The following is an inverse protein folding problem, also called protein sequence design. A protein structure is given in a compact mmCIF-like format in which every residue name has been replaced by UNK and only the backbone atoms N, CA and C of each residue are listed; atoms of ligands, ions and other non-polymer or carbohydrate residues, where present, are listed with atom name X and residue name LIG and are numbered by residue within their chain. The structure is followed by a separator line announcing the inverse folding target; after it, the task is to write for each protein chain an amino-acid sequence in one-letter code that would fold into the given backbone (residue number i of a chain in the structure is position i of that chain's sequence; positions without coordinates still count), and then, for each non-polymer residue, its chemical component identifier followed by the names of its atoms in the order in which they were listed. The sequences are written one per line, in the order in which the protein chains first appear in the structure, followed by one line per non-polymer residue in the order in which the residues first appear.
data_IF_074292899963
#
_entry.id   IF_074292899963
#
_cell.length_a   1.000
_cell.length_b   1.000
_cell.length_c   1.000
_cell.angle_alpha   90.00
_cell.angle_beta   90.00
_cell.angle_gamma   90.00
#
_symmetry.space_group_name_H-M   'P 1'
#
loop_
_entity.id
_entity.type
_entity.pdbx_description
1 polymer ?
#
# COMPACT_ATOMS: atom_id res chain seq x y z
N UNK A 1 12.13 -18.85 30.60
CA UNK A 1 12.05 -19.15 28.96
C UNK A 1 12.70 -17.87 28.84
N UNK A 2 13.99 -17.76 28.31
CA UNK A 2 13.85 -16.22 27.38
C UNK A 2 13.92 -16.59 26.20
N UNK A 3 12.73 -15.82 25.75
CA UNK A 3 12.41 -16.30 24.06
C UNK A 3 13.54 -15.34 23.47
N UNK A 4 14.30 -16.07 23.05
CA UNK A 4 15.33 -15.93 21.75
C UNK A 4 14.22 -14.51 20.99
N UNK A 5 14.79 -13.28 21.30
CA UNK A 5 14.22 -12.16 20.23
C UNK A 5 14.93 -12.34 18.79
N UNK A 6 13.97 -12.30 17.44
CA UNK A 6 14.98 -12.65 16.43
C UNK A 6 14.64 -11.23 15.50
N UNK A 7 15.54 -10.65 15.06
CA UNK A 7 15.13 -9.15 14.18
C UNK A 7 14.74 -9.87 13.23
N UNK A 8 13.62 -8.34 12.86
CA UNK A 8 12.91 -8.88 11.56
C UNK A 8 13.02 -7.47 10.95
N UNK A 9 13.23 -7.78 9.60
CA UNK A 9 12.70 -6.59 8.63
C UNK A 9 11.69 -5.92 8.70
N UNK A 10 11.84 -4.22 8.94
CA UNK A 10 10.56 -3.71 9.10
C UNK A 10 10.83 -1.88 8.41
N UNK A 11 9.67 -1.57 8.06
CA UNK A 11 9.44 -0.21 7.77
C UNK A 11 8.93 0.54 8.79
N UNK A 12 8.92 1.79 8.96
CA UNK A 12 7.94 2.72 9.56
C UNK A 12 6.63 3.40 8.66
N UNK A 13 5.59 2.65 9.06
CA UNK A 13 4.46 3.53 8.42
C UNK A 13 4.31 4.85 9.05
N UNK A 14 4.17 5.09 10.15
CA UNK A 14 3.50 6.07 11.02
C UNK A 14 4.23 6.07 12.10
N UNK A 15 4.94 6.98 12.97
CA UNK A 15 5.08 7.67 14.21
C UNK A 15 4.69 8.83 14.61
N UNK A 16 4.21 8.88 16.04
CA UNK A 16 3.31 9.69 16.74
C UNK A 16 4.16 10.03 18.42
N UNK A 17 4.22 10.97 19.08
CA UNK A 17 4.49 11.30 19.93
C UNK A 17 3.81 10.34 21.08
N UNK A 18 4.08 9.97 22.11
CA UNK A 18 3.48 9.39 22.96
C UNK A 18 4.43 9.30 24.26
N UNK A 19 3.34 9.78 25.56
CA UNK A 19 4.00 9.91 27.04
C UNK A 19 5.41 11.23 26.57
N UNK A 20 5.83 11.27 27.49
CA UNK A 20 7.08 12.33 27.76
C UNK A 20 8.09 12.18 26.88
N UNK A 21 8.65 11.33 26.36
CA UNK A 21 9.67 10.97 26.22
C UNK A 21 9.46 10.00 24.58
N UNK A 22 8.58 8.83 24.62
CA UNK A 22 8.30 8.01 23.95
C UNK A 22 7.38 8.41 22.90
N UNK A 23 7.69 7.30 21.86
CA UNK A 23 6.74 7.42 20.49
C UNK A 23 5.98 6.23 20.38
N UNK A 24 4.64 5.78 20.07
CA UNK A 24 3.81 5.35 19.13
C UNK A 24 4.10 4.90 17.66
N UNK A 25 4.41 3.66 17.27
CA UNK A 25 4.73 3.68 16.03
C UNK A 25 4.44 2.35 15.34
N UNK A 26 3.66 2.78 13.76
CA UNK A 26 2.87 1.53 13.44
C UNK A 26 4.40 1.25 12.30
N UNK A 27 4.70 -0.31 12.62
CA UNK A 27 5.68 -1.09 11.40
C UNK A 27 4.94 -1.78 10.83
N UNK A 28 5.61 -1.61 9.28
CA UNK A 28 5.40 -2.69 8.26
C UNK A 28 6.51 -3.63 8.81
N UNK A 29 6.01 -5.47 8.58
CA UNK A 29 7.00 -6.37 8.40
C UNK A 29 6.77 -7.49 7.92
N UNK A 30 7.17 -8.50 7.35
CA UNK A 30 6.85 -9.54 6.48
C UNK A 30 5.36 -10.39 7.54
N UNK A 31 6.13 -9.74 8.85
CA UNK A 31 4.73 -10.75 9.39
C UNK A 31 3.60 -9.80 9.89
N UNK A 32 3.21 -8.74 9.21
CA UNK A 32 2.62 -7.95 8.93
C UNK A 32 2.65 -6.78 9.98
N UNK A 33 1.47 -6.05 9.72
CA UNK A 33 1.50 -4.92 10.59
C UNK A 33 1.42 -4.64 11.94
N UNK A 34 2.22 -4.36 12.83
CA UNK A 34 2.69 -4.15 14.36
C UNK A 34 2.92 -2.82 14.72
N UNK A 35 1.73 -2.46 15.85
CA UNK A 35 2.23 -1.10 17.14
C UNK A 35 3.04 -1.68 17.94
N UNK A 36 4.06 -0.56 18.09
CA UNK A 36 5.18 -0.52 19.34
C UNK A 36 5.14 0.98 19.81
N UNK A 37 5.57 0.22 21.01
CA UNK A 37 5.99 1.73 21.81
C UNK A 37 7.73 2.04 21.35
N UNK A 38 8.23 3.07 21.21
CA UNK A 38 9.83 3.17 21.13
C UNK A 38 10.01 3.89 22.14
N UNK A 39 11.02 3.78 23.12
CA UNK A 39 11.36 4.65 24.21
C UNK A 39 12.29 5.23 23.83
N UNK A 40 12.91 6.33 24.53
CA UNK A 40 13.40 7.49 24.27
C UNK A 40 13.28 8.12 22.88
N UNK A 41 12.27 7.83 22.32
CA UNK A 41 12.14 8.65 20.68
C UNK A 41 12.87 9.89 20.82
N UNK A 42 13.44 10.73 21.46
CA UNK A 42 14.05 11.63 21.43
C UNK A 42 15.65 11.59 21.30
N UNK A 43 16.07 10.38 21.54
CA UNK A 43 17.42 10.15 21.29
C UNK A 43 17.70 9.61 19.79
N UNK A 44 19.00 9.02 19.53
CA UNK A 44 19.24 8.11 18.59
C UNK A 44 18.30 6.84 17.90
N UNK A 45 17.79 6.56 18.77
CA UNK A 45 16.68 5.42 18.37
C UNK A 45 15.74 6.41 17.26
N UNK A 46 15.28 7.70 17.81
CA UNK A 46 14.09 8.56 16.76
C UNK A 46 14.37 8.53 16.06
N UNK A 47 15.10 9.06 15.86
CA UNK A 47 15.52 9.59 13.98
C UNK A 47 15.63 8.37 13.18
N UNK A 48 15.57 7.18 13.38
CA UNK A 48 15.61 5.94 12.66
C UNK A 48 14.11 5.67 12.42
N UNK A 49 13.05 5.91 13.48
CA UNK A 49 11.76 6.13 13.38
C UNK A 49 10.75 6.71 12.88
N UNK A 50 11.57 6.79 11.34
CA UNK A 50 10.98 7.70 10.61
C UNK A 50 10.22 7.05 8.98
N UNK A 51 9.37 7.25 7.93
CA UNK A 51 9.35 6.26 7.05
C UNK A 51 10.44 6.09 6.01
N UNK A 52 10.35 5.11 5.14
CA UNK A 52 11.00 4.98 4.04
C UNK A 52 12.74 4.09 4.45
N UNK A 53 12.94 4.32 5.76
CA UNK A 53 14.12 3.51 6.31
C UNK A 53 13.99 2.06 6.39
N UNK A 54 14.94 1.02 5.51
CA UNK A 54 14.62 -0.10 5.86
C UNK A 54 15.49 -0.16 6.75
N UNK A 55 14.77 -0.93 8.12
CA UNK A 55 14.95 -1.23 9.90
C UNK A 55 15.12 -3.05 9.51
N UNK A 56 15.93 -3.30 10.95
CA UNK A 56 15.75 -4.49 11.35
C UNK A 56 15.45 -4.04 12.84
N UNK A 57 14.10 -4.78 13.41
CA UNK A 57 13.63 -4.16 14.43
C UNK A 57 13.59 -5.74 15.16
N UNK A 58 13.71 -5.41 16.99
CA UNK A 58 13.22 -6.12 17.70
C UNK A 58 11.89 -5.83 18.49
N UNK A 59 10.73 -6.82 18.51
CA UNK A 59 9.82 -6.23 19.02
C UNK A 59 9.60 -7.40 20.57
N UNK A 60 9.00 -6.79 22.11
CA UNK A 60 9.16 -7.15 22.99
C UNK A 60 7.43 -7.13 23.10
N UNK A 61 6.88 -7.95 23.77
CA UNK A 61 5.48 -8.30 24.43
C UNK A 61 4.21 -9.09 23.57
N UNK A 62 3.21 -9.42 24.04
CA UNK A 62 2.34 -10.67 23.59
C UNK A 62 1.24 -10.49 23.29
N UNK A 63 0.94 -9.02 23.44
CA UNK A 63 -0.02 -7.94 23.31
C UNK A 63 -0.17 -7.26 22.15
N UNK A 64 -1.16 -6.86 21.72
CA UNK A 64 -1.48 -6.17 20.52
C UNK A 64 -0.14 -4.99 20.16
N UNK A 65 -0.25 -4.22 21.43
CA UNK A 65 0.69 -3.00 21.60
C UNK A 65 2.35 -3.64 22.23
N UNK A 66 3.43 -3.69 21.09
CA UNK A 66 4.39 -4.48 21.13
C UNK A 66 5.35 -3.46 21.93
N UNK A 67 6.38 -3.55 22.66
CA UNK A 67 7.62 -2.81 22.48
C UNK A 67 9.08 -3.35 21.96
N UNK A 68 9.54 -1.55 21.60
CA UNK A 68 10.75 -2.16 20.51
C UNK A 68 11.74 -2.55 21.55
N UNK A 69 13.04 -3.32 21.68
CA UNK A 69 13.71 -3.70 22.46
C UNK A 69 15.07 -3.04 21.65
N UNK A 70 14.84 -3.44 20.52
CA UNK A 70 16.23 -2.84 19.24
C UNK A 70 16.38 -2.28 18.22
N UNK A 71 16.30 -1.25 17.47
CA UNK A 71 16.31 -1.24 15.94
C UNK A 71 17.16 -0.37 15.78
N UNK A 72 17.80 -1.02 14.44
CA UNK A 72 19.13 -0.48 13.75
C UNK A 72 18.45 -0.53 12.24
N UNK A 73 19.18 0.28 11.53
CA UNK A 73 19.38 0.46 9.73
C UNK A 73 19.75 -0.45 9.21
N UNK A 74 18.92 -1.43 8.67
CA UNK A 74 19.39 -2.17 7.63
C UNK A 74 19.35 -1.95 6.16
N UNK A 75 19.76 -0.36 6.11
CA UNK A 75 20.30 0.02 4.38
C UNK A 75 19.91 1.35 4.20
N UNK A 76 20.37 2.15 3.14
CA UNK A 76 20.28 3.35 2.85
C UNK A 76 18.67 3.93 3.04
N UNK A 77 17.84 4.77 3.73
CA UNK A 77 17.05 5.22 3.41
C UNK A 77 16.70 5.58 1.87
N UNK A 78 15.48 5.52 1.63
CA UNK A 78 14.78 6.29 0.34
C UNK A 78 14.20 7.85 0.24
N UNK A 79 15.36 7.99 -0.64
CA UNK A 79 15.31 9.59 -0.59
C UNK A 79 13.99 9.82 -1.26
N UNK A 80 13.44 10.66 -0.94
CA UNK A 80 12.05 11.36 -2.22
C UNK A 80 11.35 12.49 -1.35
N UNK A 81 11.30 13.42 -2.57
CA UNK A 81 10.92 14.80 -2.54
C UNK A 81 9.69 14.69 -3.74
N UNK A 82 8.88 15.92 -3.57
CA UNK A 82 7.24 16.31 -3.93
C UNK A 82 6.78 15.11 -4.19
N UNK A 83 5.83 14.88 -5.38
CA UNK A 83 4.75 13.90 -5.40
C UNK A 83 5.34 12.11 -5.08
N UNK A 84 6.72 12.16 -5.64
CA UNK A 84 7.12 11.03 -5.01
C UNK A 84 7.06 11.18 -3.51
N UNK A 85 7.39 11.75 -2.78
CA UNK A 85 7.51 11.25 -1.55
C UNK A 85 5.85 11.26 -0.82
N UNK A 86 5.14 12.19 -1.11
CA UNK A 86 3.53 12.22 -1.49
C UNK A 86 2.47 10.89 -1.56
N UNK A 87 3.42 10.18 -2.97
CA UNK A 87 3.17 9.00 -3.21
C UNK A 87 3.51 7.63 -2.10
N UNK A 88 4.74 7.56 -1.43
CA UNK A 88 4.84 7.21 -0.50
C UNK A 88 4.43 7.25 0.91
N UNK A 89 3.85 8.22 1.12
CA UNK A 89 3.20 8.50 2.39
C UNK A 89 1.45 8.19 2.01
N UNK A 90 1.12 8.08 1.07
CA UNK A 90 0.00 7.34 0.43
C UNK A 90 0.15 6.03 0.35
N UNK A 91 0.68 5.03 0.27
CA UNK A 91 1.44 3.67 0.31
C UNK A 91 1.34 3.49 2.07
N UNK A 92 1.93 4.55 3.22
CA UNK A 92 2.26 4.06 4.12
C UNK A 92 0.47 4.17 4.67
N UNK A 93 -0.47 5.30 4.57
CA UNK A 93 -1.90 5.46 4.70
C UNK A 93 -2.75 4.08 4.33
N UNK A 94 -2.69 3.46 3.40
CA UNK A 94 -3.55 2.54 2.06
C UNK A 94 -2.46 1.17 3.26
N UNK A 95 -1.69 1.04 3.78
CA UNK A 95 -1.65 -0.43 4.30
C UNK A 95 -1.95 0.07 5.98
N UNK A 96 -2.07 1.24 6.44
CA UNK A 96 -2.85 1.32 7.86
C UNK A 96 -4.01 0.94 7.88
N UNK A 97 -4.15 1.46 6.84
CA UNK A 97 -6.47 1.64 6.90
C UNK A 97 -6.43 0.06 6.43
N UNK A 98 -5.87 -0.87 5.78
CA UNK A 98 -6.03 -1.86 4.89
C UNK A 98 -5.88 -3.15 5.59
N UNK A 99 -4.30 -3.23 5.55
CA UNK A 99 -3.13 -4.14 6.50
C UNK A 99 -4.06 -4.49 7.64
N UNK A 100 -4.93 -5.79 8.45
CA UNK A 100 -4.68 -6.50 9.79
C UNK A 100 -3.52 -6.01 10.57
N UNK A 101 -4.38 -5.92 11.65
CA UNK A 101 -2.18 -5.76 12.35
C UNK A 101 -2.13 -7.59 12.58
N UNK A 102 -0.84 -7.98 12.91
CA UNK A 102 -0.07 -9.23 12.98
C UNK A 102 -0.70 -9.87 11.96
N UNK A 103 -1.35 -9.84 11.25
CA UNK A 103 -1.75 -10.89 9.99
C UNK A 103 -0.28 -11.17 8.82
N UNK A 104 0.07 -12.05 8.67
CA UNK A 104 1.46 -11.99 7.85
C UNK A 104 1.20 -11.94 6.11
N UNK A 105 1.38 -10.93 5.89
CA UNK A 105 1.50 -10.67 4.44
C UNK A 105 3.26 -10.25 3.92
N UNK A 106 4.20 -11.09 3.82
CA UNK A 106 5.30 -11.10 3.39
C UNK A 106 5.25 -10.44 1.53
N UNK A 107 4.51 -11.11 1.39
CA UNK A 107 4.54 -10.37 -0.25
C UNK A 107 4.17 -8.29 -0.68
N UNK A 108 3.36 -8.53 0.76
CA UNK A 108 3.12 -6.52 0.84
C UNK A 108 4.09 -6.31 1.44
N UNK A 109 4.99 -6.51 2.16
CA UNK A 109 6.23 -6.06 2.26
C UNK A 109 7.36 -6.01 1.68
N UNK A 110 7.58 -7.20 0.32
CA UNK A 110 8.18 -6.86 -0.55
C UNK A 110 8.16 -5.99 -1.77
N UNK A 111 6.97 -5.86 -1.98
CA UNK A 111 6.34 -5.17 -2.74
C UNK A 111 6.35 -3.64 -2.27
N UNK A 112 5.86 -3.34 -0.90
CA UNK A 112 6.23 -1.82 -0.45
C UNK A 112 7.82 -1.69 -0.75
N UNK A 113 8.87 -2.52 -0.16
CA UNK A 113 10.04 -2.25 0.16
C UNK A 113 10.31 -1.67 -1.99
N UNK A 114 10.22 -2.53 -2.56
CA UNK A 114 9.99 -2.41 -4.46
C UNK A 114 9.52 -1.15 -5.29
N UNK A 115 8.21 -1.03 -4.38
CA UNK A 115 7.80 0.49 -4.67
C UNK A 115 8.82 1.78 -4.28
N UNK A 116 8.97 1.73 -2.69
CA UNK A 116 9.53 2.87 -2.57
C UNK A 116 11.17 2.86 -3.37
N UNK A 117 11.80 1.73 -3.71
CA UNK A 117 12.93 1.72 -4.47
C UNK A 117 12.77 2.68 -6.22
N UNK A 118 11.29 2.22 -6.20
CA UNK A 118 11.05 2.60 -8.08
C UNK A 118 10.55 3.93 -7.67
N UNK A 119 10.59 4.58 -6.30
CA UNK A 119 9.49 5.66 -6.38
C UNK A 119 11.13 6.96 -6.04
N UNK A 120 12.27 6.28 -5.49
CA UNK A 120 13.09 6.99 -5.43
C UNK A 120 13.92 6.72 -6.12
N UNK A 121 13.90 6.12 -7.45
CA UNK A 121 14.93 5.62 -8.43
C UNK A 121 14.36 6.78 -9.80
N UNK A 122 12.87 7.50 -9.24
CA UNK A 122 12.56 8.27 -10.29
C UNK A 122 11.32 7.82 -11.45
N UNK A 123 10.96 6.33 -11.00
CA UNK A 123 9.98 5.78 -12.12
C UNK A 123 8.52 6.22 -12.02
N UNK A 124 8.21 6.13 -13.28
CA UNK A 124 6.70 6.91 -13.29
C UNK A 124 5.26 6.56 -12.32
N UNK A 125 5.01 7.41 -11.74
CA UNK A 125 4.48 6.88 -10.09
C UNK A 125 2.45 6.86 -10.55
N UNK A 126 2.25 7.47 -11.70
CA UNK A 126 0.90 6.23 -11.47
C UNK A 126 1.05 4.99 -11.98
N UNK A 127 1.81 4.56 -12.83
CA UNK A 127 1.95 3.12 -13.08
C UNK A 127 2.66 2.31 -11.53
N UNK A 128 2.94 3.14 -10.47
CA UNK A 128 3.56 1.91 -9.63
C UNK A 128 2.64 2.39 -8.53
N UNK A 129 2.02 3.51 -8.90
CA UNK A 129 0.54 3.29 -7.32
C UNK A 129 -0.55 2.21 -8.08
N UNK A 130 -0.87 2.22 -9.08
CA UNK A 130 -1.83 1.68 -9.94
C UNK A 130 -2.03 0.16 -9.46
N UNK A 131 -0.31 -0.88 -9.78
CA UNK A 131 0.26 -1.66 -9.92
C UNK A 131 0.72 -1.97 -8.14
N UNK A 132 0.89 -0.98 -7.31
CA UNK A 132 1.24 -1.30 -5.57
C UNK A 132 -0.61 -2.00 -5.23
N UNK A 133 -1.80 -0.80 -5.47
CA UNK A 133 -3.18 -0.77 -4.80
C UNK A 133 -3.59 -2.00 -5.30
N UNK A 134 -3.63 -2.49 -6.73
CA UNK A 134 -3.91 -3.46 -7.36
C UNK A 134 -3.46 -4.79 -6.64
N UNK A 135 -1.86 -5.20 -6.30
CA UNK A 135 -1.58 -6.00 -5.60
C UNK A 135 -1.85 -6.07 -3.91
N UNK A 136 -2.03 -5.03 -3.45
CA UNK A 136 -2.97 -4.83 -2.16
C UNK A 136 -4.04 -5.82 -1.93
N UNK A 137 -5.16 -5.02 -2.94
CA UNK A 137 -6.15 -5.85 -2.81
C UNK A 137 -6.34 -7.13 -3.38
N UNK A 138 -5.50 -8.28 -3.97
CA UNK A 138 -5.18 -9.36 -4.09
C UNK A 138 -5.09 -10.11 -3.38
N UNK A 139 -3.64 -9.25 -2.12
CA UNK A 139 -2.79 -10.12 -1.25
C UNK A 139 -4.22 -10.20 0.26
N UNK A 140 -5.13 -9.04 0.02
CA UNK A 140 -6.11 -8.92 0.96
C UNK A 140 -6.85 -9.73 0.56
N UNK A 141 -7.20 -10.55 -0.32
CA UNK A 141 -8.20 -11.72 -0.68
C UNK A 141 -9.66 -10.52 -1.64
N UNK A 142 -9.59 -9.64 -2.04
CA UNK A 142 -9.82 -8.83 -2.33
C UNK A 142 -10.09 -8.59 -3.99
N UNK A 143 -9.11 -9.29 -4.40
CA UNK A 143 -8.44 -9.46 -6.05
C UNK A 143 -9.60 -9.70 -6.89
N UNK A 144 -9.49 -9.33 -7.89
CA UNK A 144 -10.27 -9.04 -8.85
C UNK A 144 -9.37 -9.18 -10.39
N UNK A 145 -9.84 -10.29 -11.55
CA UNK A 145 -9.45 -10.41 -12.73
C UNK A 145 -9.89 -9.44 -13.75
N UNK A 146 -8.78 -9.04 -14.40
CA UNK A 146 -8.88 -7.76 -15.68
C UNK A 146 -9.15 -8.19 -17.15
N UNK A 147 -9.06 -9.76 -17.05
CA UNK A 147 -8.85 -10.33 -18.27
C UNK A 147 -10.18 -11.43 -18.50
N UNK A 148 -10.78 -11.44 -17.70
CA UNK A 148 -12.47 -12.18 -17.38
C UNK A 148 -13.25 -11.63 -16.92
N UNK A 149 -14.56 -11.39 -17.07
CA UNK A 149 -15.73 -11.21 -16.61
C UNK A 149 -16.21 -12.03 -15.52
N UNK A 150 -17.22 -11.34 -14.95
CA UNK A 150 -18.26 -12.21 -13.17
C UNK A 150 -18.47 -13.54 -13.76
N UNK A 151 -18.77 -14.15 -15.27
CA UNK A 151 -18.92 -15.13 -15.79
C UNK A 151 -17.78 -15.85 -16.14
N UNK A 152 -16.64 -15.51 -16.37
CA UNK A 152 -15.76 -15.91 -16.49
C UNK A 152 -15.27 -16.19 -18.10
N UNK A 153 -16.11 -14.86 -18.47
CA UNK A 153 -15.64 -14.83 -20.22
C UNK A 153 -14.89 -13.82 -20.49
N UNK A 154 -13.81 -14.00 -21.13
CA UNK A 154 -12.54 -13.45 -21.86
C UNK A 154 -12.93 -11.73 -21.75
N UNK A 155 -12.22 -11.01 -21.41
CA UNK A 155 -12.99 -9.44 -21.56
C UNK A 155 -12.08 -9.55 -23.05
N UNK A 156 -13.55 -8.89 -23.65
CA UNK A 156 -13.19 -8.33 -25.05
C UNK A 156 -13.02 -6.97 -25.78
N UNK A 157 -11.80 -6.36 -26.38
CA UNK A 157 -11.29 -4.85 -26.53
C UNK A 157 -12.20 -4.14 -26.50
N UNK A 158 -13.52 -4.33 -27.67
CA UNK A 158 -14.50 -3.79 -27.90
C UNK A 158 -15.92 -3.45 -26.83
N UNK A 159 -15.58 -4.22 -25.90
CA UNK A 159 -16.65 -4.49 -24.89
C UNK A 159 -16.39 -3.29 -23.44
N UNK A 160 -17.42 -3.06 -23.31
CA UNK A 160 -17.91 -2.38 -22.01
C UNK A 160 -18.19 -2.83 -20.92
N UNK A 161 -17.67 -2.57 -19.56
CA UNK A 161 -17.42 -3.39 -18.32
C UNK A 161 -17.93 -2.24 -17.26
N UNK A 162 -18.28 -2.93 -16.03
CA UNK A 162 -18.19 -2.20 -14.66
C UNK A 162 -17.69 -3.29 -13.73
N UNK A 163 -17.30 -2.67 -12.51
CA UNK A 163 -16.72 -2.97 -11.84
C UNK A 163 -17.91 -3.55 -10.48
N UNK A 164 -18.00 -4.48 -10.06
CA UNK A 164 -19.12 -5.04 -9.31
C UNK A 164 -18.15 -5.50 -7.97
N UNK A 165 -17.97 -4.35 -7.33
CA UNK A 165 -17.21 -5.06 -6.01
C UNK A 165 -17.27 -6.64 -5.61
N UNK A 166 -16.23 -6.74 -5.08
CA UNK A 166 -16.04 -8.27 -4.18
C UNK A 166 -16.56 -9.41 -5.37
N UNK A 167 -16.79 -8.66 -6.60
CA UNK A 167 -17.13 -9.94 -7.68
C UNK A 167 -16.50 -9.99 -8.78
N UNK A 168 -15.55 -8.52 -9.62
CA UNK A 168 -15.07 -8.71 -10.77
C UNK A 168 -15.75 -7.90 -11.40
N UNK A 169 -15.61 -7.92 -12.77
CA UNK A 169 -15.97 -6.97 -13.76
C UNK A 169 -17.52 -7.82 -14.75
N UNK A 170 -18.44 -6.44 -15.08
CA UNK A 170 -19.58 -7.61 -15.54
C UNK A 170 -19.47 -6.92 -17.00
N UNK A 171 -19.76 -7.59 -17.83
CA UNK A 171 -19.70 -6.82 -19.46
C UNK A 171 -21.47 -6.44 -19.21
N UNK A 172 -21.72 -5.09 -20.09
CA UNK A 172 -22.47 -4.11 -20.22
C UNK A 172 -22.67 -3.82 -21.84
N UNK A 173 -24.11 -3.96 -21.57
CA UNK A 173 -24.85 -3.78 -23.33
C UNK A 173 -24.67 -2.53 -23.94
N UNK A 174 -25.54 -1.42 -22.51
CA UNK A 174 -25.56 -0.48 -22.97
C UNK A 174 -24.64 0.53 -22.10
N UNK A 175 -24.39 1.82 -23.25
CA UNK A 175 -23.39 2.91 -22.87
C UNK A 175 -24.04 3.47 -21.13
N UNK A 176 -23.54 3.88 -20.55
CA UNK A 176 -23.69 4.52 -18.86
C UNK A 176 -22.55 5.33 -18.29
N UNK A 177 -22.57 6.29 -17.83
CA UNK A 177 -20.94 7.01 -16.92
C UNK A 177 -20.59 6.01 -16.14
N UNK A 178 -19.43 5.59 -16.13
CA UNK A 178 -18.51 5.21 -15.50
C UNK A 178 -18.03 3.98 -16.03
N UNK A 179 -18.26 3.42 -16.89
CA UNK A 179 -18.14 2.43 -17.44
C UNK A 179 -16.19 2.38 -17.81
N UNK A 180 -16.14 0.84 -18.21
CA UNK A 180 -14.58 0.65 -18.47
C UNK A 180 -14.28 0.02 -20.04
N UNK A 181 -13.46 0.71 -20.73
CA UNK A 181 -13.75 -0.28 -22.08
C UNK A 181 -12.67 -1.64 -22.15
N UNK A 182 -12.96 -2.49 -22.07
CA UNK A 182 -11.69 -4.15 -22.37
C UNK A 182 -10.97 -3.37 -22.83
N UNK A 183 -9.91 -2.58 -23.95
CA UNK A 183 -8.51 -2.49 -24.38
C UNK A 183 -8.18 -1.48 -23.24
N UNK A 184 -8.88 -0.93 -22.23
CA UNK A 184 -8.15 -0.38 -20.94
C UNK A 184 -7.77 -1.15 -19.76
N UNK A 185 -8.87 -2.22 -19.71
CA UNK A 185 -8.77 -3.39 -18.86
C UNK A 185 -7.56 -4.30 -18.67
N UNK A 186 -7.67 -4.77 -20.43
CA UNK A 186 -6.56 -5.73 -20.73
C UNK A 186 -5.22 -5.19 -20.80
N UNK A 187 -5.00 -3.35 -21.39
CA UNK A 187 -3.82 -2.58 -21.02
C UNK A 187 -3.15 -3.06 -19.47
N UNK A 188 -4.36 -2.59 -18.15
CA UNK A 188 -3.72 -3.12 -17.10
C UNK A 188 -3.41 -4.47 -16.48
N UNK A 189 -4.27 -5.27 -17.34
CA UNK A 189 -3.60 -6.64 -17.02
C UNK A 189 -2.05 -6.80 -17.41
N UNK A 190 -2.10 -6.27 -18.73
CA UNK A 190 -0.59 -6.42 -19.19
C UNK A 190 0.35 -5.35 -18.72
N UNK A 191 0.07 -4.65 -17.97
CA UNK A 191 0.74 -3.66 -17.37
C UNK A 191 1.69 -2.72 -18.68
N UNK A 192 0.35 -2.39 -19.70
CA UNK A 192 0.73 -1.56 -20.92
C UNK A 192 0.51 -0.14 -20.62
N UNK A 193 0.89 0.67 -19.97
CA UNK A 193 0.42 2.09 -19.12
C UNK A 193 0.37 2.97 -20.51
N UNK A 194 1.72 2.54 -21.91
CA UNK A 194 0.99 3.55 -22.84
C UNK A 194 0.10 3.43 -23.63
N UNK A 195 -1.11 2.59 -23.42
CA UNK A 195 -2.39 2.89 -24.02
C UNK A 195 -3.55 3.65 -23.48
N UNK A 196 -3.60 4.43 -24.77
CA UNK A 196 -4.44 5.49 -24.26
C UNK A 196 -5.53 4.72 -23.24
N UNK A 197 -5.91 6.04 -22.40
CA UNK A 197 -6.78 6.12 -21.52
C UNK A 197 -6.34 4.81 -20.22
N UNK A 198 -5.75 3.74 -20.13
CA UNK A 198 -5.16 2.81 -19.53
C UNK A 198 -5.10 3.50 -18.25
N UNK A 199 -4.40 4.27 -18.19
CA UNK A 199 -3.83 4.72 -17.04
C UNK A 199 -5.33 6.21 -15.87
N UNK A 200 -6.11 6.63 -16.80
CA UNK A 200 -6.86 7.05 -16.39
C UNK A 200 -8.02 6.36 -16.39
N UNK A 201 -8.29 4.67 -16.74
CA UNK A 201 -9.22 3.79 -16.84
C UNK A 201 -8.83 3.17 -15.00
N UNK A 202 -7.24 2.86 -14.96
CA UNK A 202 -6.60 2.45 -14.00
C UNK A 202 -6.88 2.87 -12.60
N UNK A 203 -6.67 4.04 -12.17
CA UNK A 203 -6.91 5.13 -11.26
C UNK A 203 -8.58 5.51 -10.93
N UNK A 204 -9.63 5.58 -11.87
CA UNK A 204 -10.95 4.93 -11.59
C UNK A 204 -11.68 4.05 -10.92
N UNK A 205 -10.99 2.76 -11.84
CA UNK A 205 -11.08 1.44 -10.84
C UNK A 205 -10.64 1.19 -9.65
N UNK A 206 -9.20 1.29 -9.32
CA UNK A 206 -8.55 1.53 -8.03
C UNK A 206 -9.53 1.90 -7.06
N UNK A 207 -9.92 3.59 -7.62
CA UNK A 207 -10.61 4.66 -6.30
C UNK A 207 -11.92 3.54 -6.21
N UNK A 208 -13.11 3.06 -6.93
CA UNK A 208 -13.80 2.31 -6.84
C UNK A 208 -13.66 1.10 -6.01
N UNK A 209 -12.78 0.12 -6.15
CA UNK A 209 -12.36 -0.85 -5.70
C UNK A 209 -11.69 -0.56 -3.79
N UNK A 210 -10.95 -0.03 -4.22
CA UNK A 210 -10.47 0.84 -2.36
C UNK A 210 -11.31 1.43 -1.80
N UNK A 211 -12.60 2.00 -2.13
CA UNK A 211 -13.26 3.04 -1.52
C UNK A 211 -14.55 2.08 -0.53
N UNK A 212 -14.98 1.07 -0.93
CA UNK A 212 -15.69 0.04 -0.03
C UNK A 212 -14.76 -0.44 1.03
N UNK A 213 -13.48 -0.95 1.11
CA UNK A 213 -12.71 -1.09 2.19
C UNK A 213 -12.15 -0.28 2.79
N UNK A 214 -12.22 0.90 2.54
CA UNK A 214 -11.63 2.25 3.19
C UNK A 214 -12.90 2.58 4.33
N UNK A 215 -14.22 2.15 4.33
CA UNK A 215 -15.32 2.44 4.55
C UNK A 215 -15.47 3.44 4.79
N UNK A 216 -15.33 4.38 3.65
CA UNK A 216 -16.10 5.50 3.50
C UNK A 216 -15.25 6.95 3.89
N UNK A 217 -14.12 6.78 4.49
CA UNK A 217 -13.27 7.86 4.94
C UNK A 217 -12.50 7.82 3.87
N UNK A 218 -11.90 9.24 3.66
CA UNK A 218 -11.11 9.86 2.61
C UNK A 218 -9.78 9.41 3.17
N UNK A 219 -8.78 9.22 2.11
CA UNK A 219 -7.21 9.09 2.56
C UNK A 219 -6.85 10.57 1.99
N UNK A 220 -6.21 11.06 3.78
CA UNK A 220 -6.06 12.40 3.79
C UNK A 220 -4.36 12.25 3.04
N UNK A 221 -4.02 11.31 2.58
CA UNK A 221 -2.60 11.50 1.85
C UNK A 221 -3.26 12.15 0.30
N UNK A 222 -4.46 12.07 0.13
CA UNK A 222 -4.85 12.53 -1.24
C UNK A 222 -4.85 14.23 -0.99
N UNK A 223 -4.99 14.54 0.26
CA UNK A 223 -4.88 16.18 0.14
C UNK A 223 -3.59 16.72 -0.31
N UNK A 224 -2.31 15.98 0.17
CA UNK A 224 -1.04 16.98 -0.34
C UNK A 224 -0.73 16.80 -2.01
N UNK A 225 -1.71 16.00 -2.63
CA UNK A 225 -1.19 16.46 -4.06
C UNK A 225 -2.46 17.12 -4.96
N UNK A 226 -3.06 18.20 -3.90
CA UNK A 226 -3.87 19.13 -4.41
C UNK A 226 -2.64 20.45 -4.19
N UNK A 227 -2.64 21.01 -5.16
CA UNK A 227 -1.53 22.14 -5.29
C UNK A 227 -2.49 23.46 -4.88
N UNK A 228 -1.76 24.12 -4.23
CA UNK A 228 -2.51 25.27 -3.97
C UNK A 228 -3.48 26.05 -4.94
#
# INVERSE_FOLDING_TARGET
MSTTLIPQPAYVLHSRAYRETSALVDFLTPQGRLRAVLRNARGKAGTLARPFVPLEVEFRGKGELKNVSRMESAGVAVWMLGDALFSGLYLNELIIRLLPSEDPHPQVFEHYAATLQALGAGRALEPLLRSFEWRLLDQLGYGFALDVDVNGDPVATDGLYRLLVDAGLERVELLQPGLFQGAELLAMAQASWETPGALAAAKRLMRQALAVHLGGRPLVSRELFRKP
#
